data_IF_208101697468
#
_entry.id   IF_208101697468
#
_cell.length_a   1.000
_cell.length_b   1.000
_cell.length_c   1.000
_cell.angle_alpha   90.00
_cell.angle_beta   90.00
_cell.angle_gamma   90.00
#
_symmetry.space_group_name_H-M   'P 1'
#
loop_
_entity.id
_entity.type
_entity.pdbx_description
1 polymer ?
#
# COMPACT_ATOMS: atom_id res chain seq x y z
N UNK A 1 4.82 -34.36 -17.44
CA UNK A 1 3.78 -34.23 -16.29
C UNK A 1 3.01 -32.41 -16.59
N UNK A 2 2.21 -31.88 -17.06
CA UNK A 2 1.78 -30.60 -17.15
C UNK A 2 0.92 -30.60 -15.45
N UNK A 3 1.95 -29.66 -14.70
CA UNK A 3 0.91 -29.73 -13.07
C UNK A 3 -0.76 -28.96 -13.62
N UNK A 4 -1.47 -29.47 -13.36
CA UNK A 4 -2.91 -28.96 -13.52
C UNK A 4 -2.79 -27.84 -12.60
N UNK A 5 -2.53 -26.40 -13.60
CA UNK A 5 -3.14 -25.09 -12.90
C UNK A 5 -4.07 -25.36 -12.01
N UNK A 6 -4.62 -25.24 -10.94
CA UNK A 6 -5.47 -25.16 -9.90
C UNK A 6 -6.40 -23.63 -10.96
N UNK A 7 -7.59 -24.01 -11.20
CA UNK A 7 -8.46 -22.61 -11.61
C UNK A 7 -9.11 -21.84 -10.46
N UNK A 8 -8.30 -20.93 -10.03
CA UNK A 8 -8.35 -19.41 -9.66
C UNK A 8 -9.53 -18.92 -9.94
N UNK A 9 -10.60 -19.45 -11.12
CA UNK A 9 -11.47 -18.35 -11.20
C UNK A 9 -13.11 -18.51 -10.64
N UNK A 10 -13.05 -19.57 -10.62
CA UNK A 10 -14.19 -19.56 -9.14
C UNK A 10 -13.83 -18.82 -7.98
N UNK A 11 -12.33 -18.63 -7.27
CA UNK A 11 -12.38 -17.64 -6.02
C UNK A 11 -12.50 -16.71 -6.24
N UNK A 12 -12.08 -15.97 -7.56
CA UNK A 12 -11.76 -14.60 -8.11
C UNK A 12 -13.26 -13.98 -7.81
N UNK A 13 -14.45 -14.90 -8.70
CA UNK A 13 -15.73 -14.68 -8.76
C UNK A 13 -16.27 -14.30 -7.18
N UNK A 14 -15.95 -15.29 -6.38
CA UNK A 14 -16.62 -14.77 -4.96
C UNK A 14 -15.44 -13.58 -4.04
N UNK A 15 -14.34 -13.31 -5.11
CA UNK A 15 -13.73 -12.92 -4.15
C UNK A 15 -14.54 -11.30 -4.95
N UNK A 16 -15.03 -10.82 -6.11
CA UNK A 16 -15.48 -10.42 -6.66
C UNK A 16 -16.82 -9.79 -6.14
N UNK A 17 -17.58 -10.79 -5.94
CA UNK A 17 -19.19 -11.27 -5.28
C UNK A 17 -18.86 -10.49 -3.68
N UNK A 18 -17.92 -10.25 -3.18
CA UNK A 18 -17.58 -10.44 -1.64
C UNK A 18 -17.97 -11.06 -0.71
N UNK A 19 -18.16 -12.90 -1.22
CA UNK A 19 -18.16 -13.98 -0.32
C UNK A 19 -16.72 -14.29 -0.34
N UNK A 20 -15.84 -13.42 0.62
CA UNK A 20 -14.66 -13.04 0.91
C UNK A 20 -14.04 -14.67 2.24
N UNK A 21 -15.09 -15.55 2.46
CA UNK A 21 -14.90 -16.68 3.10
C UNK A 21 -15.18 -18.20 1.53
N UNK A 22 -15.99 -17.99 0.54
CA UNK A 22 -15.88 -19.07 -0.22
C UNK A 22 -14.74 -18.29 -1.11
N UNK A 23 -14.29 -17.42 -1.15
CA UNK A 23 -12.81 -16.69 -1.98
C UNK A 23 -11.68 -17.46 -1.50
N UNK A 24 -11.45 -17.05 0.04
CA UNK A 24 -10.45 -17.95 0.95
C UNK A 24 -10.34 -19.17 0.43
N UNK A 25 -11.16 -19.90 0.90
CA UNK A 25 -11.32 -21.72 0.68
C UNK A 25 -11.23 -21.84 -0.66
N UNK A 26 -11.42 -21.50 -1.66
CA UNK A 26 -11.50 -21.65 -3.47
C UNK A 26 -10.38 -21.03 -3.58
N UNK A 27 -9.11 -20.03 -2.75
CA UNK A 27 -8.24 -19.36 -3.87
C UNK A 27 -6.79 -19.91 -2.82
N UNK A 28 -7.16 -20.60 -1.36
CA UNK A 28 -5.81 -20.85 -0.86
C UNK A 28 -4.91 -22.37 -1.16
N UNK A 29 -6.33 -23.64 -1.80
CA UNK A 29 -4.99 -24.22 -3.06
C UNK A 29 -4.34 -23.73 -3.81
N UNK A 30 -4.44 -22.79 -4.68
CA UNK A 30 -3.99 -22.26 -5.63
C UNK A 30 -2.96 -21.62 -5.18
N UNK A 31 -3.12 -20.70 -4.49
CA UNK A 31 -2.10 -19.47 -3.15
C UNK A 31 -0.90 -20.55 -2.75
N UNK A 32 -0.93 -21.73 -1.83
CA UNK A 32 -0.24 -22.39 -1.55
C UNK A 32 0.65 -22.84 -2.32
N UNK A 33 0.41 -23.42 -3.82
CA UNK A 33 0.68 -23.84 -5.02
C UNK A 33 1.57 -22.90 -5.41
N UNK A 34 1.58 -21.55 -5.27
CA UNK A 34 2.22 -20.31 -5.90
C UNK A 34 1.68 -19.73 -7.18
N UNK A 35 0.51 -19.79 -6.84
CA UNK A 35 -0.18 -19.13 -7.99
C UNK A 35 -0.35 -17.63 -7.98
N UNK A 36 0.37 -16.79 -8.25
CA UNK A 36 0.21 -15.48 -8.28
C UNK A 36 -0.48 -14.46 -8.10
N UNK A 37 -1.49 -14.98 -8.29
CA UNK A 37 -3.23 -14.07 -8.73
C UNK A 37 -3.61 -14.54 -7.20
N UNK A 38 -3.84 -15.87 -7.44
CA UNK A 38 -4.53 -16.54 -5.92
C UNK A 38 -3.60 -16.14 -4.61
N UNK A 39 -2.53 -15.65 -4.38
CA UNK A 39 -1.58 -14.97 -3.44
C UNK A 39 -1.71 -13.78 -3.21
N UNK A 40 -1.75 -12.94 -4.43
CA UNK A 40 -2.35 -11.50 -4.67
C UNK A 40 -3.47 -11.66 -3.54
N UNK A 41 -4.78 -12.29 -4.47
CA UNK A 41 -6.15 -12.10 -3.76
C UNK A 41 -5.83 -12.79 -2.28
N UNK A 42 -5.16 -13.69 -1.85
CA UNK A 42 -5.00 -14.22 -0.49
C UNK A 42 -4.51 -13.29 0.36
N UNK A 43 -3.46 -12.30 -0.05
CA UNK A 43 -2.66 -11.09 0.74
C UNK A 43 -3.98 -9.91 1.33
N UNK A 44 -5.11 -9.83 -0.16
CA UNK A 44 -5.86 -8.92 0.54
C UNK A 44 -6.99 -9.25 1.64
N UNK A 45 -7.25 -10.46 1.49
CA UNK A 45 -8.38 -10.88 2.26
C UNK A 45 -7.85 -11.02 3.97
N UNK A 46 -6.61 -11.43 3.81
CA UNK A 46 -6.06 -11.27 5.34
C UNK A 46 -5.37 -10.00 5.55
N UNK A 47 -5.13 -9.09 4.70
CA UNK A 47 -5.22 -7.21 4.96
C UNK A 47 -6.03 -6.91 6.17
N UNK A 48 -7.26 -7.21 6.23
CA UNK A 48 -8.21 -6.71 7.39
C UNK A 48 -9.08 -5.85 6.95
N UNK A 49 -9.10 -5.01 5.33
CA UNK A 49 -10.45 -4.56 4.59
C UNK A 49 -11.47 -4.90 4.52
N UNK A 50 -11.31 -6.40 4.23
CA UNK A 50 -12.35 -6.76 3.71
C UNK A 50 -13.06 -8.42 4.13
N UNK A 51 -12.67 -9.06 5.20
CA UNK A 51 -12.94 -9.84 5.76
C UNK A 51 -12.69 -9.88 7.49
N UNK A 52 -13.14 -10.36 8.28
CA UNK A 52 -13.30 -10.44 9.63
C UNK A 52 -12.01 -11.64 10.50
N UNK A 53 -11.32 -12.06 9.04
CA UNK A 53 -10.07 -12.92 9.03
C UNK A 53 -8.74 -12.15 8.58
N UNK A 54 -8.91 -10.96 9.70
CA UNK A 54 -7.22 -10.44 9.31
C UNK A 54 -5.84 -11.31 9.96
N UNK A 55 -5.25 -11.59 9.59
CA UNK A 55 -3.90 -12.41 9.41
C UNK A 55 -2.59 -11.60 8.40
N UNK A 56 -2.34 -10.53 9.13
CA UNK A 56 -1.20 -9.64 8.15
C UNK A 56 0.02 -10.60 8.53
N UNK A 57 0.65 -11.02 9.36
CA UNK A 57 1.03 -12.81 9.42
C UNK A 57 1.11 -13.20 8.12
N UNK A 58 0.38 -14.14 7.62
CA UNK A 58 -0.46 -14.44 6.33
C UNK A 58 0.07 -13.83 5.36
N UNK A 59 -0.61 -12.53 5.69
CA UNK A 59 -0.80 -12.06 4.53
C UNK A 59 0.53 -11.28 3.73
N UNK A 60 1.52 -11.17 4.47
CA UNK A 60 3.17 -10.80 4.40
C UNK A 60 3.25 -11.71 3.81
N UNK A 61 3.15 -12.94 3.93
CA UNK A 61 4.04 -14.37 3.37
C UNK A 61 3.74 -14.52 2.11
N UNK A 62 2.28 -14.21 1.88
CA UNK A 62 1.96 -14.53 0.35
C UNK A 62 2.41 -12.98 -0.65
N UNK A 63 2.85 -12.16 -0.32
CA UNK A 63 3.26 -11.07 -1.00
C UNK A 63 5.13 -11.15 -1.12
N UNK A 64 5.69 -12.43 -1.73
CA UNK A 64 6.91 -12.02 -2.24
C UNK A 64 7.39 -11.30 -3.39
N UNK A 65 8.89 -11.53 -3.47
CA UNK A 65 8.81 -10.15 -4.51
C UNK A 65 8.37 -11.32 -6.21
N UNK A 66 7.88 -11.79 -6.41
CA UNK A 66 7.18 -12.28 -7.90
C UNK A 66 5.78 -11.37 -7.33
N UNK A 67 5.50 -11.46 -6.95
CA UNK A 67 3.78 -11.38 -6.03
C UNK A 67 3.93 -9.20 -6.26
N UNK A 68 4.39 -8.86 -5.50
CA UNK A 68 4.57 -7.34 -5.02
C UNK A 68 5.37 -6.81 -6.24
N UNK A 69 5.93 -7.54 -7.49
CA UNK A 69 6.57 -6.65 -8.71
C UNK A 69 5.14 -6.83 -9.69
N UNK A 70 4.85 -7.09 -9.31
CA UNK A 70 3.62 -7.80 -10.86
C UNK A 70 2.99 -6.32 -11.23
N UNK A 71 2.80 -5.36 -9.92
CA UNK A 71 1.44 -4.16 -9.62
C UNK A 71 2.02 -3.09 -9.01
N UNK A 72 1.99 -1.80 -9.25
CA UNK A 72 2.04 -0.49 -8.16
C UNK A 72 1.41 -1.02 -6.82
N UNK A 73 0.55 -1.61 -7.55
CA UNK A 73 -0.76 -1.63 -6.04
C UNK A 73 -0.37 -2.93 -5.35
N UNK A 74 0.18 -4.28 -5.54
CA UNK A 74 0.59 -5.30 -4.91
C UNK A 74 1.58 -4.81 -3.58
N UNK A 75 2.74 -3.92 -4.47
CA UNK A 75 3.58 -3.47 -3.95
C UNK A 75 3.17 -2.52 -2.55
N UNK A 76 2.42 -1.65 -2.92
CA UNK A 76 1.21 -0.82 -1.92
C UNK A 76 0.74 -1.74 -0.42
N UNK A 77 0.07 -3.38 -1.07
CA UNK A 77 -0.46 -4.45 -0.22
C UNK A 77 0.30 -4.58 0.65
N UNK A 78 1.71 -4.82 -0.30
CA UNK A 78 2.76 -5.62 0.56
C UNK A 78 3.44 -4.46 1.70
N UNK A 79 3.12 -2.82 1.29
CA UNK A 79 3.81 -2.02 2.25
C UNK A 79 2.56 -1.88 3.69
N UNK A 80 1.28 -1.86 3.07
CA UNK A 80 0.22 -1.68 4.42
C UNK A 80 0.55 -2.94 5.33
N UNK A 81 0.65 -4.42 4.57
CA UNK A 81 0.57 -4.95 5.39
C UNK A 81 1.94 -5.24 5.85
N UNK A 82 3.14 -5.13 5.51
CA UNK A 82 4.56 -4.84 6.69
C UNK A 82 4.41 -4.23 7.92
N UNK A 83 3.44 -3.01 7.36
CA UNK A 83 3.99 -2.16 8.53
C UNK A 83 2.50 -2.56 9.47
N UNK A 84 1.28 -3.34 9.61
CA UNK A 84 0.68 -3.46 10.40
C UNK A 84 1.33 -4.96 11.27
N UNK A 85 2.18 -6.17 10.19
CA UNK A 85 2.57 -7.31 10.96
C UNK A 85 3.55 -7.13 11.41
N UNK A 86 4.09 -6.07 12.29
CA UNK A 86 4.91 -5.48 13.37
C UNK A 86 6.24 -6.25 12.57
N UNK A 87 6.91 -6.69 13.87
CA UNK A 87 8.58 -6.85 13.34
C UNK A 87 8.45 -8.08 12.94
N UNK A 88 7.50 -9.02 12.27
CA UNK A 88 7.67 -9.65 11.53
C UNK A 88 7.24 -9.20 9.59
N UNK A 89 6.77 -7.78 10.14
CA UNK A 89 6.50 -7.42 7.92
C UNK A 89 8.09 -6.16 7.98
N UNK A 90 9.09 -6.75 8.46
CA UNK A 90 10.17 -5.95 7.81
C UNK A 90 10.04 -4.38 8.85
N UNK A 91 11.01 -3.53 8.14
CA UNK A 91 11.47 -2.00 8.61
C UNK A 91 10.46 -1.37 8.34
N UNK A 92 10.56 -0.12 9.35
CA UNK A 92 9.58 0.88 8.88
C UNK A 92 10.19 1.58 7.36
N UNK A 93 11.84 1.42 7.38
CA UNK A 93 12.42 1.97 6.27
C UNK A 93 12.14 0.96 4.96
N UNK A 94 12.07 -0.49 5.26
CA UNK A 94 11.36 -0.92 3.64
C UNK A 94 10.20 -0.83 3.47
N UNK A 95 9.08 -0.55 4.74
CA UNK A 95 7.76 -0.19 4.39
C UNK A 95 7.81 1.15 3.46
N UNK A 96 8.30 1.91 4.25
CA UNK A 96 8.60 3.78 3.40
C UNK A 96 8.95 3.14 1.81
N UNK A 97 9.70 2.70 1.75
CA UNK A 97 10.46 2.58 0.42
C UNK A 97 10.00 1.80 -0.46
N UNK A 98 8.91 0.40 0.25
CA UNK A 98 7.75 0.04 -0.80
C UNK A 98 6.71 0.63 -0.98
N UNK A 99 6.29 1.71 -0.49
CA UNK A 99 4.94 2.80 -0.79
C UNK A 99 5.82 3.86 -1.60
N UNK A 100 6.49 4.42 -1.43
CA UNK A 100 7.55 5.32 -2.30
C UNK A 100 7.50 4.75 -3.91
N UNK A 101 8.08 3.12 -3.80
CA UNK A 101 7.98 2.39 -5.25
C UNK A 101 6.41 2.64 -5.88
N UNK A 102 5.65 2.18 -5.22
CA UNK A 102 4.35 2.12 -5.70
C UNK A 102 3.66 3.32 -5.91
N UNK A 103 4.19 4.61 -5.21
CA UNK A 103 3.41 5.65 -5.85
C UNK A 103 4.14 6.29 -7.05
N UNK A 104 5.49 5.80 -7.14
CA UNK A 104 5.98 6.31 -8.48
C UNK A 104 5.46 5.36 -9.36
N UNK A 105 4.78 4.06 -9.59
CA UNK A 105 4.21 3.67 -10.23
C UNK A 105 2.91 3.81 -10.44
N UNK A 106 2.24 4.90 -9.85
CA UNK A 106 0.93 5.59 -10.14
C UNK A 106 -0.09 5.18 -8.91
N UNK A 107 0.29 4.28 -7.63
CA UNK A 107 -1.03 4.00 -6.61
C UNK A 107 -0.82 5.41 -5.87
N UNK A 108 -1.95 6.06 -5.66
CA UNK A 108 -1.71 7.29 -4.84
C UNK A 108 -2.33 6.88 -3.35
N UNK A 109 -2.74 5.58 -3.37
CA UNK A 109 -3.06 5.13 -1.89
C UNK A 109 -1.79 5.14 -1.32
N UNK A 110 -0.74 4.59 -1.93
CA UNK A 110 0.55 4.41 -1.41
C UNK A 110 1.50 5.50 -0.82
N UNK A 111 0.96 6.92 -1.62
CA UNK A 111 1.68 8.09 -1.33
C UNK A 111 0.24 8.10 -0.44
N UNK A 112 -0.55 8.32 -0.32
CA UNK A 112 -1.46 8.35 1.22
C UNK A 112 -0.52 7.48 2.54
N UNK A 113 -0.52 6.06 2.26
CA UNK A 113 0.15 5.52 3.51
C UNK A 113 1.85 5.94 3.23
N UNK A 114 2.54 6.49 2.52
CA UNK A 114 3.72 6.49 2.81
C UNK A 114 3.74 8.12 3.91
N UNK A 115 3.15 9.00 3.69
CA UNK A 115 2.43 10.53 4.37
C UNK A 115 2.20 9.86 5.93
N UNK A 116 1.34 8.75 6.00
CA UNK A 116 0.97 8.41 7.20
C UNK A 116 2.36 8.16 8.25
N UNK A 117 2.52 6.92 7.25
CA UNK A 117 4.09 6.28 8.03
C UNK A 117 5.02 7.10 8.62
N UNK A 118 5.22 8.11 7.61
CA UNK A 118 6.06 9.26 8.30
C UNK A 118 5.88 10.54 8.93
N UNK A 119 4.77 10.60 9.08
CA UNK A 119 4.01 11.73 10.26
C UNK A 119 3.91 10.75 11.08
N UNK A 120 3.40 9.46 11.21
CA UNK A 120 2.94 8.78 12.54
C UNK A 120 4.44 7.99 13.38
N UNK A 121 4.95 7.30 12.48
CA UNK A 121 5.95 6.80 13.39
C UNK A 121 7.61 6.74 12.86
N UNK A 122 8.05 7.55 11.64
CA UNK A 122 8.90 7.94 11.16
C UNK A 122 9.36 9.24 11.76
N UNK A 123 8.30 10.40 12.53
CA UNK A 123 8.91 11.38 13.28
C UNK A 123 8.97 12.36 12.21
N UNK A 124 8.57 12.25 11.13
CA UNK A 124 8.57 13.10 10.46
C UNK A 124 7.40 14.07 9.61
N UNK A 125 6.71 14.68 10.40
CA UNK A 125 5.19 15.06 10.42
C UNK A 125 5.08 16.08 9.20
N UNK A 126 6.08 17.48 8.78
CA UNK A 126 5.86 17.91 7.80
C UNK A 126 6.11 17.36 6.22
N UNK A 127 7.24 16.38 6.29
CA UNK A 127 7.15 15.91 4.88
C UNK A 127 5.87 14.42 5.18
N UNK A 128 5.46 13.99 6.00
CA UNK A 128 4.35 13.25 6.00
C UNK A 128 3.06 13.97 5.48
N UNK A 129 2.76 15.49 5.80
CA UNK A 129 1.72 15.93 5.67
C UNK A 129 1.49 16.42 4.65
N UNK A 130 3.04 16.70 3.83
CA UNK A 130 3.37 17.56 2.10
C UNK A 130 3.20 16.10 1.42
N UNK A 131 3.19 14.82 1.72
CA UNK A 131 2.61 13.58 0.64
C UNK A 131 0.89 13.24 1.16
N UNK A 132 0.47 13.20 2.31
CA UNK A 132 -0.81 13.59 2.02
C UNK A 132 -2.04 14.72 1.53
N UNK A 133 -1.16 15.91 1.45
CA UNK A 133 -1.25 17.19 0.96
C UNK A 133 -1.61 16.86 -0.73
N UNK A 134 -0.34 16.34 -1.54
CA UNK A 134 -0.50 15.75 -2.37
C UNK A 134 -1.12 15.06 -2.96
N UNK A 135 -1.67 13.68 -2.19
CA UNK A 135 -2.42 12.48 -2.57
C UNK A 135 -3.64 13.01 -2.34
N UNK A 136 -3.77 14.57 -1.76
CA UNK A 136 -5.85 14.89 -1.93
C UNK A 136 -5.56 15.44 -3.42
N UNK A 137 -4.73 16.51 -3.80
CA UNK A 137 -4.68 17.02 -4.97
C UNK A 137 -5.05 16.24 -6.16
N UNK A 138 -4.06 15.15 -5.90
CA UNK A 138 -4.34 14.14 -7.21
C UNK A 138 -5.44 13.35 -6.84
N UNK A 139 -6.29 13.59 -5.93
CA UNK A 139 -7.70 13.15 -5.86
C UNK A 139 -7.89 11.69 -5.08
N UNK A 140 -6.98 11.24 -4.29
CA UNK A 140 -7.64 10.34 -3.39
C UNK A 140 -8.24 10.66 -2.54
N UNK A 141 -8.80 9.72 -2.03
CA UNK A 141 -10.35 9.85 -1.63
C UNK A 141 -10.04 10.08 -0.24
N UNK A 142 -9.12 9.18 0.78
CA UNK A 142 -8.63 8.98 1.81
C UNK A 142 -7.61 10.11 2.28
N UNK A 143 -6.83 10.56 1.58
CA UNK A 143 -6.22 12.10 1.40
C UNK A 143 -6.90 12.80 1.86
N UNK A 144 -7.64 13.12 0.42
CA UNK A 144 -9.09 14.14 1.05
C UNK A 144 -10.19 14.40 1.89
N UNK A 145 -10.39 13.64 2.37
CA UNK A 145 -11.28 13.22 4.02
C UNK A 145 -9.74 13.64 5.16
N UNK A 146 -8.53 13.38 5.06
CA UNK A 146 -7.79 13.59 6.08
C UNK A 146 -7.43 14.93 6.00
N UNK A 147 -7.10 15.79 4.88
CA UNK A 147 -7.15 17.34 4.49
C UNK A 147 -8.15 18.01 4.95
N UNK A 148 -9.15 17.60 4.65
CA UNK A 148 -10.32 18.31 5.07
C UNK A 148 -10.93 18.21 6.54
N UNK A 149 -10.63 17.09 7.39
CA UNK A 149 -10.36 17.41 8.76
C UNK A 149 -9.66 17.88 9.25
N UNK A 150 -8.65 18.59 8.75
CA UNK A 150 -7.45 18.98 9.16
C UNK A 150 -8.15 20.96 9.05
N UNK A 151 -8.42 21.27 7.69
CA UNK A 151 -8.86 22.15 7.26
C UNK A 151 -10.58 23.02 7.92
N UNK A 152 -11.02 22.41 9.27
CA UNK A 152 -11.78 22.20 10.08
C UNK A 152 -11.41 23.19 11.24
N UNK A 153 -9.96 23.12 11.24
CA UNK A 153 -9.23 24.07 12.27
C UNK A 153 -8.30 25.10 12.26
N UNK A 154 -8.27 26.10 12.36
CA UNK A 154 -7.28 27.06 12.29
C UNK A 154 -6.07 26.67 12.45
N UNK A 155 -5.30 26.37 13.16
CA UNK A 155 -4.05 25.74 13.19
C UNK A 155 -4.08 24.66 12.11
N UNK A 156 -4.85 23.88 11.53
CA UNK A 156 -4.91 22.83 10.79
C UNK A 156 -4.57 23.75 9.15
N UNK A 157 -5.62 24.70 9.08
CA UNK A 157 -5.20 25.83 7.59
C UNK A 157 -4.08 26.75 8.01
N UNK A 158 -3.37 27.28 8.72
CA UNK A 158 -2.20 27.51 9.06
C UNK A 158 -0.97 26.67 8.41
N UNK A 159 -1.30 25.17 8.72
CA UNK A 159 -0.35 24.14 8.87
C UNK A 159 -0.39 23.89 7.30
N UNK A 160 -1.41 23.84 6.62
CA UNK A 160 -1.36 23.46 5.31
C UNK A 160 -1.01 24.55 4.33
N UNK A 161 -1.43 25.71 4.66
CA UNK A 161 -0.72 26.92 3.74
C UNK A 161 1.01 26.62 3.90
N UNK A 162 1.55 26.19 4.96
CA UNK A 162 2.85 25.73 4.79
C UNK A 162 3.38 24.78 3.98
N UNK A 163 2.71 23.44 4.20
CA UNK A 163 2.81 22.41 3.22
C UNK A 163 2.26 22.52 1.21
N UNK A 164 1.55 23.68 1.02
CA UNK A 164 1.36 23.50 -0.13
C UNK A 164 2.66 24.55 -0.72
N UNK A 165 3.10 24.95 0.06
CA UNK A 165 4.50 26.21 -0.07
C UNK A 165 5.51 25.06 -0.60
N UNK A 166 5.75 24.10 0.18
CA UNK A 166 6.60 22.53 0.01
C UNK A 166 6.24 22.15 -1.23
N UNK A 167 5.13 21.97 -1.39
CA UNK A 167 4.64 21.02 -2.74
C UNK A 167 4.88 21.50 -3.87
N UNK A 168 4.39 23.03 -3.41
CA UNK A 168 4.57 23.51 -4.91
C UNK A 168 6.03 24.05 -5.22
N UNK A 169 7.11 23.87 -4.32
CA UNK A 169 7.92 24.51 -4.72
C UNK A 169 8.99 22.99 -4.93
N UNK A 170 8.93 21.77 -3.94
CA UNK A 170 9.33 20.29 -4.93
C UNK A 170 8.16 19.70 -4.73
N UNK A 171 7.42 19.27 -5.63
CA UNK A 171 6.23 18.26 -5.90
C UNK A 171 7.22 16.50 -5.66
N UNK A 172 6.03 15.50 -4.83
CA UNK A 172 6.74 13.99 -5.24
C UNK A 172 7.52 14.03 -5.72
N UNK A 173 7.39 13.89 -6.75
CA UNK A 173 8.45 13.68 -8.28
C UNK A 173 10.07 14.06 -8.22
N UNK A 174 9.89 15.46 -7.31
CA UNK A 174 10.97 16.32 -7.80
C UNK A 174 11.70 16.29 -6.23
N UNK A 175 11.24 15.98 -5.29
CA UNK A 175 11.91 15.39 -3.63
C UNK A 175 12.73 14.32 -3.35
N UNK A 176 12.57 13.73 -4.76
CA UNK A 176 13.34 12.22 -4.50
C UNK A 176 14.61 12.09 -4.81
N UNK A 177 15.87 13.11 -4.76
CA UNK A 177 17.19 12.41 -4.49
C UNK A 177 17.59 13.40 -3.15
N UNK A 178 17.20 11.72 -2.39
CA UNK A 178 18.03 12.14 -0.99
C UNK A 178 18.01 10.51 -0.65
N UNK A 179 17.58 9.52 -1.79
CA UNK A 179 18.37 7.96 -1.39
C UNK A 179 18.65 7.51 -3.06
N UNK A 180 19.60 8.01 -2.99
CA UNK A 180 20.10 7.83 -4.26
C UNK A 180 21.29 6.86 -3.84
N UNK A 181 21.63 5.48 -4.16
CA UNK A 181 21.96 4.51 -5.34
C UNK A 181 21.16 3.14 -4.50
N UNK A 182 20.61 2.43 -5.97
CA UNK A 182 20.81 0.99 -5.84
C UNK A 182 19.33 0.76 -5.14
N UNK A 183 18.37 0.63 -4.68
CA UNK A 183 17.37 -0.11 -4.15
C UNK A 183 15.90 0.14 -4.59
N UNK A 184 15.46 0.40 -5.97
CA UNK A 184 14.49 0.00 -6.57
C UNK A 184 14.25 -1.43 -7.43
N UNK A 185 12.92 -1.81 -5.88
CA UNK A 185 13.24 -3.68 -5.88
C UNK A 185 12.40 -3.95 -7.11
N UNK A 186 11.49 -2.84 -7.97
CA UNK A 186 10.52 -3.34 -9.37
C UNK A 186 10.28 -2.84 -10.06
N UNK A 187 10.60 -3.12 -11.31
CA UNK A 187 10.80 -2.22 -12.08
C UNK A 187 9.14 -2.54 -12.51
N UNK A 188 8.25 -1.39 -12.93
CA UNK A 188 7.02 -0.86 -13.24
C UNK A 188 7.42 -0.39 -14.66
#
# INVERSE_FOLDING_TARGET
MADPSIDVAPGVVAYEAGDYARAHDLLKPAADAGDLQARYLMARLLSGDLADRTDYQQAFAYLDQDVRCRSPGALALFAYVSWHAGPRGGTLQETALAYKEAALGGNLEALTGLGLLLGRDLERPLEGGAYLLEASELGEPSAIEFIESVEDSELGRLSLERLRIIVEEQPFAVRWPLLDDETTQCRF
#
